data_IF_544818714142
#
_entry.id   IF_544818714142
#
_cell.length_a   1.000
_cell.length_b   1.000
_cell.length_c   1.000
_cell.angle_alpha   90.00
_cell.angle_beta   90.00
_cell.angle_gamma   90.00
#
_symmetry.space_group_name_H-M   'P 1'
#
loop_
_entity.id
_entity.type
_entity.pdbx_description
1 polymer ?
#
# COMPACT_ATOMS: atom_id res chain seq x y z
N UNK A 1 34.93 56.32 -13.87
CA UNK A 1 34.12 54.82 -14.57
C UNK A 1 34.29 53.39 -14.17
N UNK A 2 33.59 53.54 -12.95
CA UNK A 2 33.38 51.68 -12.53
C UNK A 2 32.57 51.78 -11.75
N UNK A 3 31.79 52.05 -11.63
CA UNK A 3 30.29 51.55 -11.21
C UNK A 3 29.09 50.51 -12.17
N UNK A 4 29.72 50.82 -13.44
CA UNK A 4 28.84 49.79 -14.28
C UNK A 4 28.84 48.35 -14.39
N UNK A 5 29.83 47.75 -14.18
CA UNK A 5 30.16 46.31 -14.12
C UNK A 5 29.94 45.59 -12.83
N UNK A 6 29.67 46.39 -11.68
CA UNK A 6 28.73 45.97 -10.54
C UNK A 6 27.66 45.41 -10.45
N UNK A 7 26.97 46.19 -11.40
CA UNK A 7 25.57 46.35 -11.72
C UNK A 7 25.17 44.49 -12.49
N UNK A 8 26.03 44.99 -13.18
CA UNK A 8 25.89 43.37 -14.19
C UNK A 8 25.55 42.08 -13.35
N UNK A 9 26.86 42.08 -12.65
CA UNK A 9 26.87 41.04 -11.83
C UNK A 9 25.70 40.31 -10.84
N UNK A 10 25.33 41.71 -10.08
CA UNK A 10 24.21 41.44 -9.28
C UNK A 10 22.70 41.03 -9.84
N UNK A 11 22.74 41.73 -11.50
CA UNK A 11 21.65 41.03 -12.13
C UNK A 11 21.61 39.52 -12.88
N UNK A 12 22.78 39.60 -13.09
CA UNK A 12 23.23 37.84 -12.86
C UNK A 12 22.92 36.61 -12.17
N UNK A 13 23.35 37.17 -10.88
CA UNK A 13 23.10 36.32 -9.47
C UNK A 13 21.49 36.50 -9.10
N UNK A 14 20.67 37.94 -9.61
CA UNK A 14 19.17 37.55 -9.67
C UNK A 14 18.74 36.76 -10.77
N UNK A 15 18.65 36.62 -11.34
CA UNK A 15 18.45 35.54 -12.70
C UNK A 15 18.82 34.22 -12.75
N UNK A 16 20.43 33.89 -12.01
CA UNK A 16 20.69 32.41 -11.63
C UNK A 16 19.19 32.20 -10.65
N UNK A 17 18.97 33.27 -9.63
CA UNK A 17 18.22 32.55 -8.57
C UNK A 17 17.16 32.63 -8.55
N UNK A 18 15.93 32.94 -9.59
CA UNK A 18 15.31 33.17 -10.42
C UNK A 18 14.98 31.40 -10.95
N UNK A 19 16.03 31.57 -11.73
CA UNK A 19 16.09 29.98 -12.31
C UNK A 19 15.72 28.69 -11.85
N UNK A 20 16.44 28.89 -10.79
CA UNK A 20 16.75 27.98 -9.08
C UNK A 20 15.77 27.86 -8.78
N UNK A 21 14.73 28.72 -8.33
CA UNK A 21 12.77 28.78 -8.00
C UNK A 21 12.32 28.17 -9.10
N UNK A 22 12.55 28.56 -10.15
CA UNK A 22 11.77 27.70 -10.84
C UNK A 22 11.85 26.18 -11.67
N UNK A 23 13.09 25.77 -11.38
CA UNK A 23 13.48 24.68 -11.37
C UNK A 23 13.05 23.77 -9.97
N UNK A 24 13.18 24.56 -8.76
CA UNK A 24 12.19 23.94 -7.59
C UNK A 24 10.51 23.87 -7.78
N UNK A 25 10.16 24.98 -8.51
CA UNK A 25 9.03 25.14 -8.58
C UNK A 25 8.32 23.46 -9.24
N UNK A 26 8.80 23.73 -10.41
CA UNK A 26 9.08 22.43 -11.92
C UNK A 26 8.80 20.96 -10.73
N UNK A 27 10.07 21.09 -10.23
CA UNK A 27 9.86 19.76 -8.97
C UNK A 27 9.34 19.52 -8.43
N UNK A 28 8.40 20.55 -7.81
CA UNK A 28 7.81 20.27 -6.92
C UNK A 28 6.36 20.10 -7.32
N UNK A 29 6.04 20.59 -9.13
CA UNK A 29 4.91 20.08 -9.54
C UNK A 29 4.80 18.74 -9.47
N UNK A 30 6.01 18.06 -9.90
CA UNK A 30 6.28 16.57 -10.84
C UNK A 30 5.79 16.26 -9.61
N UNK A 31 6.73 16.65 -8.46
CA UNK A 31 6.12 15.54 -7.47
C UNK A 31 4.33 15.43 -6.83
N UNK A 32 3.83 16.54 -6.88
CA UNK A 32 2.73 17.06 -6.33
C UNK A 32 1.67 15.70 -7.84
N UNK A 33 1.97 15.91 -8.82
CA UNK A 33 1.51 15.23 -9.64
C UNK A 33 1.65 13.89 -9.60
N UNK A 34 2.62 13.56 -8.64
CA UNK A 34 3.19 12.25 -8.58
C UNK A 34 2.10 11.73 -7.68
N UNK A 35 1.79 12.28 -6.48
CA UNK A 35 0.99 12.59 -5.37
C UNK A 35 -0.32 12.14 -5.76
N UNK A 36 -0.63 13.04 -6.69
CA UNK A 36 -2.20 12.75 -7.11
C UNK A 36 -2.88 11.09 -7.89
N UNK A 37 -1.21 10.83 -8.55
CA UNK A 37 -1.34 9.82 -9.10
C UNK A 37 -1.53 8.71 -8.74
N UNK A 38 -0.92 8.74 -7.25
CA UNK A 38 -1.04 7.81 -5.99
C UNK A 38 -2.49 7.83 -5.40
N UNK A 39 -2.61 9.03 -4.86
CA UNK A 39 -3.65 9.44 -4.11
C UNK A 39 -4.74 8.36 -4.95
N UNK A 40 -4.92 8.90 -6.47
CA UNK A 40 -5.94 7.93 -7.26
C UNK A 40 -6.10 6.92 -7.36
N UNK A 41 -4.79 6.28 -6.73
CA UNK A 41 -4.78 4.68 -7.14
C UNK A 41 -4.96 4.34 -5.89
N UNK A 42 -4.79 4.88 -4.79
CA UNK A 42 -4.93 4.50 -3.40
C UNK A 42 -6.85 4.85 -3.25
N UNK A 43 -7.96 5.47 -3.49
CA UNK A 43 -8.67 5.67 -3.58
C UNK A 43 -9.61 4.58 -4.39
N UNK A 44 -9.28 4.23 -5.38
CA UNK A 44 -9.57 3.26 -6.33
C UNK A 44 -9.69 2.11 -5.46
N UNK A 45 -8.35 1.59 -4.56
CA UNK A 45 -8.28 0.69 -3.97
C UNK A 45 -9.44 0.18 -3.20
N UNK A 46 -9.54 1.81 -2.37
CA UNK A 46 -9.97 1.24 -1.66
C UNK A 46 -11.90 1.36 -1.84
N UNK A 47 -12.14 2.04 -3.05
CA UNK A 47 -13.41 1.63 -3.64
C UNK A 47 -14.04 0.42 -3.40
N UNK A 48 -12.39 -0.24 -4.24
CA UNK A 48 -12.72 -1.68 -4.51
C UNK A 48 -12.90 -2.52 -3.35
N UNK A 49 -12.40 -1.89 -2.26
CA UNK A 49 -12.15 -3.10 -0.99
C UNK A 49 -13.63 -2.35 -0.18
N UNK A 50 -14.29 -1.40 -0.36
CA UNK A 50 -15.79 -1.21 0.06
C UNK A 50 -16.71 -2.01 -0.71
N UNK A 51 -16.70 -2.35 -1.90
CA UNK A 51 -17.64 -2.66 -2.25
C UNK A 51 -17.41 -3.97 -2.08
N UNK A 52 -16.27 -4.93 -1.63
CA UNK A 52 -16.49 -6.22 -1.20
C UNK A 52 -16.68 -6.60 0.44
N UNK A 53 -16.85 -5.44 0.95
CA UNK A 53 -17.27 -5.14 2.39
C UNK A 53 -19.00 -5.46 1.80
N UNK A 54 -18.98 -4.22 1.33
CA UNK A 54 -20.81 -4.45 1.10
C UNK A 54 -21.49 -5.50 0.13
N UNK A 55 -21.07 -6.09 -0.14
CA UNK A 55 -20.87 -7.55 -0.94
C UNK A 55 -20.93 -8.82 0.23
N UNK A 56 -20.16 -8.55 0.95
CA UNK A 56 -19.80 -9.55 2.32
C UNK A 56 -21.19 -8.96 3.30
N UNK A 57 -21.46 -8.23 3.45
CA UNK A 57 -23.02 -7.84 4.40
C UNK A 57 -23.98 -7.84 3.52
N UNK A 58 -24.07 -7.85 2.18
CA UNK A 58 -25.32 -8.79 1.47
C UNK A 58 -25.38 -10.09 1.42
N UNK A 59 -24.34 -10.84 1.31
CA UNK A 59 -24.16 -12.21 1.38
C UNK A 59 -24.23 -12.70 2.67
N UNK A 60 -24.52 -11.83 4.06
CA UNK A 60 -24.42 -12.79 5.05
C UNK A 60 -25.94 -12.19 5.23
N UNK A 61 -26.68 -11.25 4.92
CA UNK A 61 -28.01 -10.63 5.46
C UNK A 61 -28.84 -11.08 4.09
N UNK A 62 -28.50 -11.46 2.95
CA UNK A 62 -29.65 -12.15 1.83
C UNK A 62 -29.12 -13.73 1.59
N UNK A 63 -28.04 -13.87 2.36
CA UNK A 63 -27.74 -15.05 1.79
C UNK A 63 -27.49 -15.48 -0.04
N UNK A 64 -26.32 -15.92 0.02
CA UNK A 64 -25.44 -17.05 -1.15
C UNK A 64 -26.71 -17.87 -1.83
N UNK A 65 -26.62 -18.14 -2.64
CA UNK A 65 -26.73 -19.42 -3.62
C UNK A 65 -26.22 -20.33 -3.20
N UNK A 66 -25.87 -21.00 -2.95
CA UNK A 66 -24.93 -22.63 -2.82
C UNK A 66 -24.48 -22.73 -4.02
N UNK A 67 -22.81 -22.40 -4.30
CA UNK A 67 -21.87 -23.18 -4.97
C UNK A 67 -22.27 -24.48 -5.74
N UNK A 68 -22.86 -24.68 -6.79
CA UNK A 68 -22.76 -25.94 -7.30
C UNK A 68 -21.40 -26.66 -7.56
N UNK A 69 -21.31 -27.67 -6.83
CA UNK A 69 -20.19 -28.77 -6.92
C UNK A 69 -19.84 -28.81 -8.23
N UNK A 70 -18.35 -28.76 -8.85
CA UNK A 70 -17.97 -28.84 -10.10
C UNK A 70 -17.73 -30.73 -10.28
N UNK A 71 -18.21 -30.79 -11.32
CA UNK A 71 -17.67 -31.83 -11.50
C UNK A 71 -16.22 -32.29 -11.73
N UNK A 72 -15.55 -32.87 -10.61
CA UNK A 72 -13.85 -32.61 -10.70
C UNK A 72 -13.31 -34.01 -11.45
N UNK A 73 -12.08 -34.33 -12.79
CA UNK A 73 -12.09 -35.25 -13.20
C UNK A 73 -11.35 -36.07 -12.28
N UNK A 74 -11.43 -37.41 -12.72
CA UNK A 74 -11.07 -38.32 -12.03
C UNK A 74 -9.41 -38.00 -11.71
N UNK A 75 -8.54 -37.66 -12.58
CA UNK A 75 -7.12 -37.52 -12.96
C UNK A 75 -6.46 -36.39 -11.51
N UNK A 76 -7.16 -35.69 -11.27
CA UNK A 76 -7.42 -34.42 -10.73
C UNK A 76 -7.75 -34.88 -9.14
N UNK A 77 -8.76 -35.80 -9.05
CA UNK A 77 -9.27 -36.18 -7.54
C UNK A 77 -7.86 -37.47 -6.70
N UNK A 78 -7.19 -37.89 -7.34
CA UNK A 78 -6.24 -38.74 -7.69
C UNK A 78 -4.84 -38.20 -7.50
N UNK A 79 -5.05 -36.68 -7.91
CA UNK A 79 -3.83 -35.87 -8.17
C UNK A 79 -3.42 -35.44 -6.59
N UNK A 80 -2.60 -36.27 -5.67
CA UNK A 80 -1.81 -35.28 -4.26
C UNK A 80 -0.94 -34.15 -4.25
N UNK A 81 -1.75 -33.27 -3.97
CA UNK A 81 -0.98 -31.74 -3.68
C UNK A 81 -0.54 -32.09 -2.30
N UNK A 82 0.36 -31.81 -1.69
CA UNK A 82 0.93 -31.88 -0.38
C UNK A 82 1.07 -30.27 0.10
N UNK A 83 0.89 -29.10 -0.94
CA UNK A 83 1.15 -27.89 -0.65
C UNK A 83 -0.20 -27.26 -0.18
N UNK A 84 -0.52 -26.17 0.58
CA UNK A 84 -1.55 -25.72 0.34
C UNK A 84 -2.36 -24.73 -0.67
N UNK A 85 -3.33 -24.89 -0.74
CA UNK A 85 -3.92 -23.51 -1.72
C UNK A 85 -3.42 -22.85 -1.66
N UNK A 86 -3.15 -21.57 -2.61
CA UNK A 86 -3.26 -19.74 -2.02
C UNK A 86 -4.85 -19.85 -1.99
N UNK A 87 -6.09 -20.03 -2.48
CA UNK A 87 -7.38 -20.21 -2.21
C UNK A 87 -7.76 -20.08 -1.01
N UNK A 88 -7.07 -21.03 -0.08
CA UNK A 88 -7.29 -22.03 1.31
C UNK A 88 -6.86 -20.25 2.22
N UNK A 89 -6.33 -19.39 1.87
CA UNK A 89 -5.54 -18.73 2.32
C UNK A 89 -6.75 -17.40 3.21
N UNK A 90 -7.61 -17.72 4.47
CA UNK A 90 -8.27 -16.80 5.00
C UNK A 90 -7.74 -15.90 5.73
N UNK A 91 -6.56 -15.24 5.24
CA UNK A 91 -5.92 -14.02 6.36
C UNK A 91 -6.42 -12.75 5.88
N UNK A 92 -6.91 -12.90 4.66
CA UNK A 92 -7.02 -11.60 4.30
C UNK A 92 -8.50 -10.95 4.20
N UNK A 93 -8.78 -10.19 5.39
CA UNK A 93 -9.77 -9.80 5.84
C UNK A 93 -10.00 -8.00 4.47
N UNK A 94 -11.45 -8.12 4.33
CA UNK A 94 -11.81 -6.58 3.72
C UNK A 94 -11.20 -5.34 4.39
N UNK A 95 -11.14 -5.49 5.85
CA UNK A 95 -11.17 -4.93 6.55
C UNK A 95 -9.90 -4.08 7.19
N UNK A 96 -9.21 -3.47 7.66
CA UNK A 96 -8.25 -2.33 7.13
C UNK A 96 -7.72 -2.78 8.76
N UNK A 97 -8.42 -2.78 9.92
CA UNK A 97 -8.10 -3.27 11.58
C UNK A 97 -7.84 -4.78 11.75
N UNK A 98 -8.33 -5.82 10.74
CA UNK A 98 -7.89 -7.01 10.32
C UNK A 98 -7.06 -7.06 9.54
N UNK A 99 -6.56 -6.48 8.48
CA UNK A 99 -5.41 -7.17 7.99
C UNK A 99 -3.72 -6.09 8.75
N UNK A 100 -3.49 -5.15 9.54
CA UNK A 100 -2.70 -4.93 10.23
C UNK A 100 -3.53 -5.15 11.83
N UNK A 101 -3.15 -5.73 12.17
CA UNK A 101 -3.74 -6.58 13.73
C UNK A 101 -2.19 -6.02 14.42
N UNK A 102 -2.96 -4.83 15.67
CA UNK A 102 -1.82 -4.25 16.51
C UNK A 102 -1.10 -5.79 17.27
N UNK A 103 0.23 -5.78 16.95
CA UNK A 103 0.81 -6.92 17.83
C UNK A 103 0.46 -6.85 19.14
N UNK A 104 0.49 -7.66 20.06
CA UNK A 104 0.30 -7.53 20.98
C UNK A 104 1.45 -7.45 21.53
N UNK A 105 1.97 -6.65 22.63
CA UNK A 105 3.70 -6.88 23.16
C UNK A 105 3.64 -7.88 24.05
N UNK A 106 3.67 -8.66 24.16
CA UNK A 106 3.87 -9.96 24.99
C UNK A 106 4.47 -9.93 26.22
N UNK A 107 4.17 -10.10 27.20
CA UNK A 107 4.45 -9.69 28.36
C UNK A 107 4.63 -8.64 28.77
N UNK A 108 4.03 -7.70 28.38
CA UNK A 108 4.64 -6.25 28.79
C UNK A 108 5.75 -6.04 27.90
N UNK A 109 6.19 -6.19 26.91
CA UNK A 109 7.17 -6.00 26.27
C UNK A 109 8.46 -6.76 26.93
N UNK A 110 8.47 -7.91 27.80
CA UNK A 110 9.12 -8.55 28.18
C UNK A 110 9.29 -9.94 27.36
N UNK A 111 8.24 -10.13 26.92
CA UNK A 111 7.88 -11.75 26.52
C UNK A 111 8.60 -10.98 24.58
N UNK A 112 8.66 -12.99 24.28
CA UNK A 112 8.94 -13.30 23.02
C UNK A 112 7.99 -14.33 22.60
N UNK A 113 7.76 -13.85 21.00
CA UNK A 113 7.29 -15.25 20.37
C UNK A 113 7.69 -15.94 20.35
N UNK A 114 7.38 -17.08 20.41
CA UNK A 114 8.41 -18.57 20.21
C UNK A 114 8.52 -18.90 19.13
N UNK A 115 9.76 -19.58 18.33
CA UNK A 115 9.52 -19.86 17.05
C UNK A 115 10.59 -18.69 16.31
N UNK A 116 10.28 -17.32 16.67
CA UNK A 116 11.11 -16.09 16.58
C UNK A 116 12.42 -15.76 16.67
N UNK A 117 13.24 -15.55 16.07
CA UNK A 117 14.45 -15.27 16.67
C UNK A 117 14.53 -14.02 17.48
N UNK A 118 15.13 -14.10 19.25
CA UNK A 118 15.33 -13.13 19.92
C UNK A 118 15.73 -11.81 19.35
N UNK A 119 16.88 -11.93 18.50
CA UNK A 119 17.33 -10.57 17.60
C UNK A 119 16.64 -10.00 17.15
N UNK A 120 16.11 -10.36 16.03
CA UNK A 120 14.56 -9.82 14.86
C UNK A 120 13.39 -9.47 15.69
N UNK A 121 13.44 -9.89 16.97
CA UNK A 121 12.14 -9.55 17.63
C UNK A 121 12.10 -8.12 18.56
N UNK A 122 13.76 -8.03 18.86
CA UNK A 122 14.13 -6.69 19.62
C UNK A 122 14.41 -5.31 18.55
N UNK A 123 14.31 -5.84 17.53
CA UNK A 123 14.57 -4.79 16.42
C UNK A 123 13.78 -3.66 16.38
#
# INVERSE_FOLDING_TARGET
>A
RHCQRDKDGEHERDRDRELEKERRDRDREREEEAKIRERGRLEKQSEREKEKELEAIKEQYLGTKKPKKRVIKPSEKFRFSFDWENTEDTSRDMNFLYQNPHETQLLFGRGFRAGMDRREQKK
#
